data_IF_821100891567
#
_entry.id   IF_821100891567
#
_cell.length_a   1.000
_cell.length_b   1.000
_cell.length_c   1.000
_cell.angle_alpha   90.00
_cell.angle_beta   90.00
_cell.angle_gamma   90.00
#
_symmetry.space_group_name_H-M   'P 1'
#
loop_
_entity.id
_entity.type
_entity.pdbx_description
1 polymer ?
#
# COMPACT_ATOMS: atom_id res chain seq x y z
N UNK A 1 -10.14 -7.83 -30.92
CA UNK A 1 -10.34 -6.84 -30.64
C UNK A 1 -11.41 -5.68 -29.80
N UNK A 2 -11.85 -5.70 -30.36
CA UNK A 2 -13.10 -4.42 -29.71
C UNK A 2 -13.77 -5.51 -28.56
N UNK A 3 -13.84 -6.42 -28.08
CA UNK A 3 -14.44 -7.26 -27.31
C UNK A 3 -13.41 -7.29 -25.67
N UNK A 4 -12.46 -7.17 -25.89
CA UNK A 4 -11.12 -6.60 -24.88
C UNK A 4 -10.98 -5.66 -24.21
N UNK A 5 -11.12 -5.17 -25.16
CA UNK A 5 -11.28 -3.46 -25.07
C UNK A 5 -12.70 -3.24 -24.08
N UNK A 6 -13.33 -3.62 -24.50
CA UNK A 6 -14.94 -3.78 -23.34
C UNK A 6 -15.05 -4.52 -22.40
N UNK A 7 -14.12 -5.54 -22.26
CA UNK A 7 -14.16 -6.43 -21.29
C UNK A 7 -12.99 -5.48 -19.95
N UNK A 8 -11.86 -4.99 -20.69
CA UNK A 8 -11.16 -3.83 -19.67
C UNK A 8 -11.82 -3.15 -18.89
N UNK A 9 -12.97 -2.19 -20.09
CA UNK A 9 -13.69 -1.04 -19.50
C UNK A 9 -14.75 -1.57 -18.45
N UNK A 10 -15.41 -2.55 -18.83
CA UNK A 10 -16.47 -3.10 -18.00
C UNK A 10 -15.98 -3.32 -16.35
N UNK A 11 -14.53 -4.07 -16.84
CA UNK A 11 -14.35 -4.93 -15.80
C UNK A 11 -13.72 -3.87 -14.39
N UNK A 12 -13.55 -2.60 -14.47
CA UNK A 12 -13.56 -1.01 -14.12
C UNK A 12 -14.83 -1.12 -12.83
N UNK A 13 -16.14 -1.01 -13.85
CA UNK A 13 -17.29 -0.83 -12.99
C UNK A 13 -17.41 -1.66 -11.89
N UNK A 14 -16.78 -1.83 -11.08
CA UNK A 14 -17.76 -1.89 -9.55
C UNK A 14 -18.37 -0.88 -9.35
N UNK A 15 -20.03 -1.66 -8.89
CA UNK A 15 -21.15 -1.54 -8.31
C UNK A 15 -20.38 -1.32 -6.97
N UNK A 16 -20.43 0.31 -6.68
CA UNK A 16 -19.37 0.36 -5.24
C UNK A 16 -20.87 0.04 -4.42
N UNK A 17 -21.08 -0.71 -3.78
CA UNK A 17 -21.86 -1.13 -2.41
C UNK A 17 -20.79 0.07 -1.41
N UNK A 18 -21.62 0.62 -0.81
CA UNK A 18 -21.00 1.55 0.23
C UNK A 18 -20.38 0.81 1.41
N UNK A 19 -19.53 0.95 1.59
CA UNK A 19 -18.67 0.06 2.62
C UNK A 19 -18.50 -1.26 2.44
N UNK A 20 -18.49 -1.35 0.96
CA UNK A 20 -17.85 -3.07 0.63
C UNK A 20 -16.21 -2.58 -0.05
N UNK A 21 -15.52 -3.61 1.07
CA UNK A 21 -14.28 -3.31 0.86
C UNK A 21 -13.76 -5.21 0.28
N UNK A 22 -13.78 -4.97 -1.30
CA UNK A 22 -13.33 -5.98 -1.61
C UNK A 22 -11.73 -6.41 -1.44
N UNK A 23 -11.90 -8.27 -1.27
CA UNK A 23 -10.36 -8.52 -0.73
C UNK A 23 -9.49 -7.96 -1.45
N UNK A 24 -9.37 -7.55 -2.81
CA UNK A 24 -8.11 -7.02 -3.08
C UNK A 24 -7.54 -5.76 -2.92
N UNK A 25 -8.88 -5.05 -2.52
CA UNK A 25 -8.26 -3.95 -1.37
C UNK A 25 -7.89 -3.86 -0.22
N UNK A 26 -8.56 -4.87 0.19
CA UNK A 26 -8.17 -4.64 1.43
C UNK A 26 -6.71 -5.67 1.37
N UNK A 27 -6.64 -6.70 0.62
CA UNK A 27 -4.88 -7.16 0.43
C UNK A 27 -3.81 -5.46 0.27
N UNK A 28 -4.41 -4.44 -1.27
CA UNK A 28 -3.56 -3.62 -1.00
C UNK A 28 -3.47 -3.04 -0.01
N UNK A 29 -4.35 -2.07 1.33
CA UNK A 29 -4.66 -1.62 1.98
C UNK A 29 -3.06 -2.55 2.80
N UNK A 30 -3.12 -3.41 3.48
CA UNK A 30 -2.21 -4.56 3.99
C UNK A 30 -0.71 -4.24 3.74
N UNK A 31 -0.97 -4.38 2.48
CA UNK A 31 0.53 -4.54 1.67
C UNK A 31 1.36 -2.92 1.36
N UNK A 32 0.28 -2.06 1.52
CA UNK A 32 0.64 -0.40 2.01
C UNK A 32 1.21 -0.42 3.45
N UNK A 33 0.52 -1.02 4.43
CA UNK A 33 0.85 -0.65 5.66
C UNK A 33 2.08 -1.26 6.15
N UNK A 34 2.46 -2.77 5.74
CA UNK A 34 3.49 -3.39 5.96
C UNK A 34 4.42 -2.92 5.29
N UNK A 35 4.67 -2.43 3.86
CA UNK A 35 5.44 -1.92 3.55
C UNK A 35 5.73 -0.47 3.73
N UNK A 36 5.17 0.35 4.31
CA UNK A 36 5.53 1.61 5.46
C UNK A 36 5.92 1.19 6.32
N UNK A 37 5.83 0.09 7.01
CA UNK A 37 6.57 -0.51 8.50
C UNK A 37 7.63 -0.47 7.95
N UNK A 38 8.08 -1.67 7.27
CA UNK A 38 9.31 -1.99 7.08
C UNK A 38 10.32 -1.11 5.89
N UNK A 39 10.11 -0.22 5.69
CA UNK A 39 10.81 0.84 5.12
C UNK A 39 10.77 1.86 6.31
N UNK A 40 10.43 2.31 7.27
CA UNK A 40 10.60 2.75 8.28
C UNK A 40 11.27 2.38 9.12
N UNK A 41 11.13 1.07 9.79
CA UNK A 41 12.66 0.27 10.39
C UNK A 41 13.75 0.30 10.00
N UNK A 42 13.62 -0.24 8.21
CA UNK A 42 14.76 0.10 7.82
C UNK A 42 15.92 1.12 7.46
N UNK A 43 14.95 2.59 7.32
CA UNK A 43 15.75 3.86 7.27
C UNK A 43 15.76 4.09 8.76
N UNK A 44 15.25 3.69 9.85
CA UNK A 44 15.64 3.85 11.76
C UNK A 44 17.21 3.12 11.85
N UNK A 45 17.13 1.78 11.04
CA UNK A 45 18.74 1.11 11.39
C UNK A 45 19.35 1.84 10.25
N UNK A 46 19.55 2.10 9.37
CA UNK A 46 20.46 3.21 9.05
C UNK A 46 20.92 4.03 9.88
N UNK A 47 19.87 4.56 9.94
CA UNK A 47 20.13 6.45 10.98
C UNK A 47 20.42 5.93 12.20
N UNK A 48 20.68 5.01 12.77
CA UNK A 48 20.21 4.73 13.91
C UNK A 48 21.44 5.04 15.12
N UNK A 49 22.51 5.10 14.27
CA UNK A 49 23.84 6.00 14.74
C UNK A 49 23.15 7.54 14.90
N UNK A 50 23.44 8.30 13.98
CA UNK A 50 22.76 9.50 13.90
C UNK A 50 21.54 10.11 15.04
N UNK A 51 20.58 8.79 14.84
CA UNK A 51 19.27 9.02 15.72
C UNK A 51 20.04 9.05 17.27
N UNK A 52 21.03 7.90 17.60
CA UNK A 52 21.60 7.65 18.99
C UNK A 52 22.26 8.89 19.66
N UNK A 53 23.26 9.55 18.60
CA UNK A 53 23.86 10.88 18.74
C UNK A 53 22.72 12.16 19.13
N UNK A 54 21.87 11.95 18.56
CA UNK A 54 21.02 13.34 18.55
C UNK A 54 20.03 13.08 19.97
N UNK A 55 20.02 12.17 20.44
CA UNK A 55 19.37 11.22 21.83
C UNK A 55 20.62 11.63 22.67
N UNK A 56 21.70 11.01 22.89
CA UNK A 56 22.82 11.07 23.67
C UNK A 56 23.30 12.45 24.37
N UNK A 57 23.07 13.65 23.20
CA UNK A 57 23.36 15.02 23.69
C UNK A 57 22.00 15.66 24.20
#
# INVERSE_FOLDING_TARGET
MVTEYSFLINGFSLIQISGYLDPGSFTAIIAMVIGGIAGVGMTLKMYWYKIKEKISK
#
